data_IF_534864722850
#
_entry.id   IF_534864722850
#
_cell.length_a   1.000
_cell.length_b   1.000
_cell.length_c   1.000
_cell.angle_alpha   90.00
_cell.angle_beta   90.00
_cell.angle_gamma   90.00
#
_symmetry.space_group_name_H-M   'P 1'
#
loop_
_entity.id
_entity.type
_entity.pdbx_description
1 polymer ?
#
# COMPACT_ATOMS: atom_id res chain seq x y z
N UNK A 1 25.59 -13.74 13.97
CA UNK A 1 25.19 -12.50 14.12
C UNK A 1 25.48 -11.60 12.71
N UNK A 2 26.65 -11.44 11.84
CA UNK A 2 27.04 -10.61 10.61
C UNK A 2 25.98 -11.28 9.08
N UNK A 3 25.60 -12.51 9.31
CA UNK A 3 25.05 -12.73 8.39
C UNK A 3 23.23 -12.90 8.06
N UNK A 4 23.01 -12.74 9.60
CA UNK A 4 21.61 -12.06 10.11
C UNK A 4 21.05 -10.70 9.45
N UNK A 5 22.33 -9.92 9.71
CA UNK A 5 21.69 -8.52 9.29
C UNK A 5 21.61 -8.35 8.19
N UNK A 6 23.17 -9.10 7.27
CA UNK A 6 22.58 -9.11 5.79
C UNK A 6 21.53 -9.76 5.24
N UNK A 7 20.80 -10.95 5.41
CA UNK A 7 19.74 -10.90 5.27
C UNK A 7 18.91 -10.31 5.23
N UNK A 8 18.62 -10.02 6.75
CA UNK A 8 17.56 -8.65 7.35
C UNK A 8 17.34 -7.81 6.44
N UNK A 9 18.60 -6.74 5.87
CA UNK A 9 18.82 -5.61 5.16
C UNK A 9 18.29 -5.95 3.30
N UNK A 10 18.66 -7.35 3.06
CA UNK A 10 18.50 -7.74 1.47
C UNK A 10 16.61 -8.19 1.76
N UNK A 11 15.93 -8.61 3.15
CA UNK A 11 14.65 -8.64 3.21
C UNK A 11 14.23 -7.37 2.77
N UNK A 12 14.26 -6.49 3.78
CA UNK A 12 13.86 -5.24 3.65
C UNK A 12 13.82 -4.37 2.17
N UNK A 13 15.21 -4.80 1.59
CA UNK A 13 14.93 -4.31 -0.26
C UNK A 13 14.13 -4.72 -0.89
N UNK A 14 13.32 -6.19 -0.50
CA UNK A 14 13.13 -6.60 -1.74
C UNK A 14 11.53 -6.44 -1.13
N UNK A 15 10.71 -6.42 0.22
CA UNK A 15 9.39 -5.25 0.91
C UNK A 15 10.09 -4.06 -0.47
N UNK A 16 10.71 -3.37 0.47
CA UNK A 16 10.60 -2.48 -0.44
C UNK A 16 10.26 -2.17 -2.09
N UNK A 17 11.36 -3.36 -2.64
CA UNK A 17 10.94 -3.09 -3.95
C UNK A 17 9.32 -3.37 -4.50
N UNK A 18 8.84 -4.20 -3.75
CA UNK A 18 7.05 -5.00 -3.75
C UNK A 18 6.60 -3.94 -3.73
N UNK A 19 6.64 -2.63 -2.22
CA UNK A 19 5.90 -1.77 -2.20
C UNK A 19 5.92 -0.83 -3.07
N UNK A 20 7.33 -0.26 -3.63
CA UNK A 20 7.17 0.97 -4.30
C UNK A 20 6.69 -0.04 -5.64
N UNK A 21 6.76 -0.77 -6.48
CA UNK A 21 6.23 -1.40 -7.55
C UNK A 21 4.49 -1.53 -7.43
N UNK A 22 4.10 -1.53 -6.56
CA UNK A 22 2.64 -1.69 -5.89
C UNK A 22 1.66 -0.14 -5.78
N UNK A 23 2.95 0.54 -5.90
CA UNK A 23 2.48 2.05 -5.38
C UNK A 23 2.09 2.65 -7.06
N UNK A 24 2.50 2.03 -7.92
CA UNK A 24 2.59 2.21 -9.66
C UNK A 24 1.19 1.91 -10.28
N UNK A 25 0.79 0.76 -9.53
CA UNK A 25 -0.27 -0.23 -10.12
C UNK A 25 -1.17 -0.05 -9.94
N UNK A 26 -2.76 0.21 -10.64
CA UNK A 26 -3.88 0.48 -10.02
C UNK A 26 -4.91 -0.70 -10.07
N UNK A 27 -5.35 -0.55 -9.06
CA UNK A 27 -5.85 -1.18 -7.91
C UNK A 27 -5.13 -1.83 -6.55
N UNK A 28 -3.72 -1.93 -6.65
CA UNK A 28 -3.05 -2.61 -5.79
C UNK A 28 -2.77 -1.15 -4.68
N UNK A 29 -2.59 -1.46 -3.71
CA UNK A 29 -1.76 -0.19 -2.53
C UNK A 29 -0.73 -0.32 -1.74
N UNK A 30 0.09 0.30 -2.51
CA UNK A 30 1.85 0.50 -1.43
C UNK A 30 1.73 0.74 -0.01
N UNK A 31 0.47 1.28 0.41
CA UNK A 31 -0.07 1.65 2.00
C UNK A 31 -0.15 -0.06 2.22
N UNK A 32 -1.08 -0.77 1.51
CA UNK A 32 -1.26 -2.14 2.08
C UNK A 32 -0.43 -2.74 2.31
N UNK A 33 0.55 -3.17 0.89
CA UNK A 33 2.07 -3.49 1.38
C UNK A 33 2.64 -3.42 2.27
N UNK A 34 2.86 -2.02 2.75
CA UNK A 34 3.59 -1.70 3.77
C UNK A 34 3.03 -2.13 5.02
N UNK A 35 1.74 -2.22 5.76
CA UNK A 35 0.76 -2.26 6.51
C UNK A 35 1.91 -3.91 6.91
N UNK A 36 1.11 -4.88 5.78
CA UNK A 36 1.69 -6.18 5.70
C UNK A 36 3.05 -6.35 6.11
N UNK A 37 4.10 -5.88 5.27
CA UNK A 37 5.39 -6.00 5.78
C UNK A 37 6.13 -5.94 7.19
N UNK A 38 4.87 -4.67 8.02
CA UNK A 38 5.16 -4.06 8.95
C UNK A 38 6.22 -2.88 9.23
N UNK A 39 5.91 -2.24 8.14
CA UNK A 39 6.48 -0.82 7.58
C UNK A 39 5.86 0.32 7.66
N UNK A 40 4.87 -0.13 7.92
CA UNK A 40 3.32 1.01 7.77
C UNK A 40 4.06 2.10 9.52
N UNK A 41 3.85 1.53 10.26
CA UNK A 41 4.31 2.38 11.67
C UNK A 41 5.52 3.11 11.75
N UNK A 42 6.54 2.36 11.28
CA UNK A 42 8.13 2.86 11.16
C UNK A 42 7.69 4.41 10.21
N UNK A 43 7.31 4.52 8.92
CA UNK A 43 7.02 5.15 8.36
C UNK A 43 6.15 6.11 8.62
N UNK A 44 4.94 6.03 9.17
CA UNK A 44 4.06 6.87 9.97
C UNK A 44 4.81 7.74 10.94
N UNK A 45 5.88 7.07 11.80
CA UNK A 45 6.47 7.51 12.84
C UNK A 45 7.49 8.32 12.16
N UNK A 46 7.98 7.96 11.00
CA UNK A 46 8.87 8.94 10.34
C UNK A 46 8.21 10.49 10.00
N UNK A 47 7.30 10.32 9.57
CA UNK A 47 6.14 11.18 9.26
C UNK A 47 5.99 12.14 10.38
N UNK A 48 5.51 11.76 11.03
CA UNK A 48 5.24 12.52 12.71
C UNK A 48 6.83 12.95 13.64
N UNK A 49 7.19 12.32 13.48
CA UNK A 49 8.52 12.38 14.89
C UNK A 49 9.63 11.89 13.62
N UNK A 50 10.19 13.16 12.50
CA UNK A 50 11.32 11.99 12.33
C UNK A 50 12.90 11.94 13.03
N UNK A 51 13.00 12.95 13.73
CA UNK A 51 14.26 12.56 14.69
C UNK A 51 14.31 10.60 15.24
N UNK A 52 13.16 11.07 16.16
CA UNK A 52 13.17 9.54 16.78
C UNK A 52 12.97 8.53 15.48
N UNK A 53 12.13 8.31 14.79
CA UNK A 53 12.20 7.47 13.42
C UNK A 53 13.65 7.04 13.04
N UNK A 54 14.16 8.17 12.39
CA UNK A 54 15.02 7.65 12.17
C UNK A 54 16.36 7.51 13.16
N UNK A 55 16.44 7.88 14.61
CA UNK A 55 17.61 7.12 15.46
C UNK A 55 16.72 5.76 15.68
N UNK A 56 15.73 5.56 15.87
CA UNK A 56 15.31 4.06 15.84
C UNK A 56 15.21 2.63 14.51
N UNK A 57 14.75 3.38 13.46
CA UNK A 57 14.87 2.54 12.27
C UNK A 57 15.48 2.85 11.11
N UNK A 58 16.74 3.97 11.45
CA UNK A 58 17.02 4.30 10.00
C UNK A 58 17.83 3.35 9.42
N UNK A 59 18.14 1.83 9.68
CA UNK A 59 18.75 1.00 8.89
C UNK A 59 17.74 0.29 7.96
N UNK A 60 16.29 -0.06 8.59
CA UNK A 60 15.10 -0.80 7.96
C UNK A 60 14.48 0.44 7.09
N UNK A 61 14.60 1.79 7.29
CA UNK A 61 13.58 2.89 6.47
C UNK A 61 14.58 2.89 4.83
N UNK A 62 16.20 3.01 5.71
CA UNK A 62 17.02 2.76 4.25
C UNK A 62 17.17 1.72 3.77
N UNK A 63 17.07 0.73 3.50
CA UNK A 63 16.93 -0.36 3.12
C UNK A 63 15.69 -0.79 2.29
N UNK A 64 14.54 -0.11 2.86
CA UNK A 64 12.74 -0.12 2.21
C UNK A 64 13.16 1.30 1.12
N UNK A 65 13.46 2.17 1.41
CA UNK A 65 13.40 3.42 0.79
C UNK A 65 14.16 3.64 -0.59
N UNK A 66 15.65 2.84 -0.29
CA UNK A 66 16.64 1.65 -1.41
C UNK A 66 15.26 0.58 -2.36
N UNK A 67 14.59 -0.17 -1.85
CA UNK A 67 14.23 -1.23 -2.41
C UNK A 67 12.93 0.07 -3.14
N UNK A 68 11.96 0.81 -2.01
CA UNK A 68 11.04 1.24 -2.80
C UNK A 68 11.51 2.33 -4.07
N UNK A 69 12.30 2.98 -4.25
CA UNK A 69 12.98 3.62 -5.38
C UNK A 69 13.39 2.72 -6.47
N UNK A 70 13.82 1.38 -6.14
CA UNK A 70 14.11 0.37 -7.47
C UNK A 70 12.65 -0.14 -7.55
N UNK A 71 11.96 -0.24 -7.31
CA UNK A 71 10.62 -0.77 -7.75
C UNK A 71 9.64 0.23 -8.54
N UNK A 72 9.81 1.71 -7.93
CA UNK A 72 9.28 2.36 -8.12
C UNK A 72 9.75 2.77 -9.46
N UNK A 73 10.88 2.97 -9.65
CA UNK A 73 11.42 3.30 -11.07
C UNK A 73 11.93 2.56 -11.68
N UNK A 74 12.32 1.35 -11.40
CA UNK A 74 12.38 0.17 -12.28
C UNK A 74 11.44 -1.03 -12.07
N UNK A 75 11.15 -1.07 -10.91
CA UNK A 75 10.04 -2.67 -11.07
C UNK A 75 9.09 -2.18 -12.11
N UNK A 76 8.39 -1.08 -12.21
CA UNK A 76 7.40 -0.58 -13.22
C UNK A 76 7.46 -2.08 -14.76
N UNK A 77 9.46 -1.51 -15.30
CA UNK A 77 9.29 -2.47 -16.19
C UNK A 77 8.85 -3.90 -15.87
N UNK A 78 8.98 -4.63 -14.91
CA UNK A 78 9.10 -6.42 -14.91
C UNK A 78 7.71 -6.19 -14.40
N UNK A 79 6.85 -5.59 -13.68
CA UNK A 79 5.78 -5.74 -13.48
C UNK A 79 4.98 -5.46 -14.70
N UNK A 80 4.87 -3.86 -15.34
CA UNK A 80 4.43 -3.96 -16.97
C UNK A 80 4.58 -5.05 -17.72
N UNK A 81 6.09 -5.38 -17.38
CA UNK A 81 6.10 -6.97 -18.30
C UNK A 81 5.16 -8.32 -18.11
N UNK A 82 4.74 -8.45 -16.74
CA UNK A 82 3.65 -9.39 -16.28
C UNK A 82 2.41 -8.70 -16.16
N UNK A 83 1.81 -7.19 -16.21
CA UNK A 83 0.93 -7.12 -16.45
C UNK A 83 0.33 -6.98 -18.10
N UNK A 84 1.36 -6.69 -19.19
CA UNK A 84 1.29 -7.24 -20.52
C UNK A 84 1.10 -8.58 -20.88
N UNK A 85 1.65 -9.60 -19.90
CA UNK A 85 1.26 -10.66 -20.13
C UNK A 85 -0.25 -11.23 -20.14
N UNK A 86 -0.52 -10.60 -19.05
CA UNK A 86 -1.77 -10.85 -18.19
C UNK A 86 -1.71 -10.31 -17.29
N UNK A 87 -2.69 -9.38 -16.97
CA UNK A 87 -3.11 -8.53 -16.01
C UNK A 87 -4.05 -9.14 -14.68
N UNK A 88 -4.94 -10.00 -15.27
CA UNK A 88 -5.69 -11.01 -14.82
C UNK A 88 -4.38 -11.45 -13.69
N UNK A 89 -4.11 -12.56 -14.31
CA UNK A 89 -2.70 -12.69 -13.42
C UNK A 89 -2.17 -12.57 -12.68
N UNK A 90 -1.75 -11.64 -12.86
CA UNK A 90 -0.88 -10.64 -12.08
C UNK A 90 -1.94 -10.20 -11.13
N UNK A 91 -2.82 -9.38 -11.15
CA UNK A 91 -3.39 -9.37 -9.79
C UNK A 91 -3.98 -10.49 -9.28
N UNK A 92 -4.27 -11.39 -9.54
CA UNK A 92 -4.48 -12.54 -8.73
C UNK A 92 -3.01 -13.38 -7.56
N UNK A 93 -2.15 -12.75 -8.33
CA UNK A 93 -0.36 -12.80 -8.17
C UNK A 93 -1.12 -11.89 -6.12
N UNK A 94 -1.07 -10.50 -6.71
CA UNK A 94 -1.09 -9.56 -5.68
C UNK A 94 -2.55 -10.21 -4.59
N UNK A 95 -3.63 -10.74 -5.01
CA UNK A 95 -4.45 -10.97 -3.93
C UNK A 95 -4.14 -11.86 -3.19
N UNK A 96 -3.43 -12.81 -3.54
CA UNK A 96 -2.67 -14.09 -3.05
C UNK A 96 -1.93 -13.72 -1.97
N UNK A 97 -0.97 -12.33 -2.03
CA UNK A 97 0.05 -11.63 -0.99
C UNK A 97 -0.43 -10.94 0.14
N UNK A 98 -1.66 -10.53 -0.57
CA UNK A 98 -2.68 -9.69 0.23
C UNK A 98 -3.27 -10.78 1.27
N UNK A 99 -3.96 -11.72 0.57
CA UNK A 99 -4.54 -12.56 1.92
C UNK A 99 -4.02 -13.28 2.63
N UNK A 100 -2.33 -13.87 2.19
CA UNK A 100 -1.50 -14.81 3.02
C UNK A 100 -0.86 -13.74 4.31
N UNK A 101 -1.15 -12.54 3.99
CA UNK A 101 -0.81 -11.64 5.46
C UNK A 101 -2.12 -11.52 6.35
N UNK A 102 -3.42 -11.49 5.87
CA UNK A 102 -4.54 -11.38 6.66
C UNK A 102 -4.24 -12.08 7.92
N UNK A 103 -3.65 -12.96 8.46
CA UNK A 103 -3.78 -14.06 9.82
C UNK A 103 -2.98 -13.17 10.62
N UNK A 104 -1.37 -12.87 10.11
CA UNK A 104 -1.00 -12.21 11.28
C UNK A 104 -1.31 -10.47 11.40
N UNK A 105 -1.70 -9.74 10.78
CA UNK A 105 -2.73 -8.59 10.75
C UNK A 105 -4.04 -8.44 12.07
N UNK A 106 -4.80 -9.33 11.26
CA UNK A 106 -5.73 -9.77 12.85
C UNK A 106 -5.12 -10.60 13.94
N UNK A 107 -4.04 -11.32 13.88
CA UNK A 107 -3.48 -11.55 14.89
C UNK A 107 -2.85 -9.97 15.58
N UNK A 108 -1.77 -9.46 14.97
CA UNK A 108 -1.71 -8.41 15.55
C UNK A 108 -2.57 -7.40 15.74
N UNK A 109 -4.02 -6.96 15.41
CA UNK A 109 -5.33 -6.19 15.29
C UNK A 109 -5.76 -6.54 16.79
N UNK A 110 -5.16 -8.12 17.50
CA UNK A 110 -6.37 -8.50 18.86
C UNK A 110 -5.07 -8.45 19.83
N UNK A 111 -3.75 -8.03 19.63
CA UNK A 111 -2.50 -8.06 20.57
C UNK A 111 -2.93 -6.92 22.11
N UNK A 112 -4.02 -6.11 22.08
CA UNK A 112 -4.18 -4.88 22.72
C UNK A 112 -5.61 -5.17 23.21
N UNK A 113 -6.15 -6.75 22.87
CA UNK A 113 -7.74 -6.76 23.27
C UNK A 113 -8.49 -6.48 22.02
N UNK A 114 -9.83 -7.27 21.89
CA UNK A 114 -10.90 -6.96 20.95
C UNK A 114 -11.82 -6.55 21.77
N UNK A 115 -12.49 -5.41 21.43
CA UNK A 115 -14.01 -4.72 22.16
C UNK A 115 -14.96 -4.71 20.90
N UNK A 116 -16.24 -4.33 21.25
CA UNK A 116 -17.57 -4.16 20.38
C UNK A 116 -16.70 -3.03 18.90
N UNK A 117 -16.35 -2.36 19.29
CA UNK A 117 -15.79 -1.28 18.90
C UNK A 117 -14.49 -0.94 17.99
N UNK A 118 -13.98 -2.38 18.08
CA UNK A 118 -12.90 -3.02 16.78
C UNK A 118 -13.55 -3.56 15.58
N UNK A 119 -14.95 -4.65 15.90
CA UNK A 119 -15.14 -4.90 15.15
C UNK A 119 -16.21 -4.21 14.04
N UNK A 120 -16.88 -3.05 14.99
CA UNK A 120 -17.95 -1.99 14.42
C UNK A 120 -16.64 -1.42 13.02
N UNK A 121 -15.38 -0.83 13.59
CA UNK A 121 -14.75 0.08 13.03
C UNK A 121 -14.21 -1.10 11.53
N UNK A 122 -14.10 -2.30 11.81
CA UNK A 122 -13.67 -3.12 10.65
C UNK A 122 -15.20 -3.34 9.40
N UNK A 123 -16.10 -2.89 9.74
CA UNK A 123 -17.53 -3.56 9.25
C UNK A 123 -17.70 -1.98 8.50
N UNK A 124 -17.66 -0.84 9.18
CA UNK A 124 -17.57 0.82 8.88
C UNK A 124 -16.35 1.16 8.00
N UNK A 125 -14.90 0.58 8.14
CA UNK A 125 -14.40 0.95 7.22
C UNK A 125 -14.42 0.43 6.14
N UNK A 126 -14.48 -1.36 6.38
CA UNK A 126 -15.21 -1.64 5.07
C UNK A 126 -16.00 -1.09 3.99
N UNK A 127 -17.25 -0.86 4.70
CA UNK A 127 -18.56 -0.78 4.02
C UNK A 127 -18.20 0.79 3.51
N UNK A 128 -18.03 1.58 3.80
CA UNK A 128 -17.74 3.14 3.45
C UNK A 128 -16.56 3.13 2.56
N UNK A 129 -15.55 2.32 2.60
CA UNK A 129 -14.44 2.45 1.43
C UNK A 129 -14.97 1.37 0.29
N UNK A 130 -15.59 0.11 0.26
CA UNK A 130 -16.22 -0.34 -0.84
C UNK A 130 -17.13 0.39 -1.43
N UNK A 131 -18.03 1.16 -0.79
CA UNK A 131 -18.78 1.69 -1.23
C UNK A 131 -18.61 3.50 -1.72
N UNK A 132 -17.54 3.65 -1.33
CA UNK A 132 -16.58 4.72 -1.89
C UNK A 132 -16.24 4.38 -3.44
N UNK A 133 -14.94 3.25 -3.52
CA UNK A 133 -15.09 2.57 -5.00
C UNK A 133 -15.86 2.07 -6.08
N UNK A 134 -16.87 1.80 -5.31
CA UNK A 134 -18.20 1.41 -6.06
C UNK A 134 -18.91 2.70 -6.97
N UNK A 135 -19.17 3.67 -5.96
CA UNK A 135 -19.44 4.76 -6.01
C UNK A 135 -18.87 5.29 -7.55
N UNK A 136 -17.45 5.11 -7.50
CA UNK A 136 -16.51 5.62 -8.06
C UNK A 136 -16.40 4.76 -9.62
N UNK A 137 -16.55 3.61 -9.34
CA UNK A 137 -16.52 2.43 -10.96
C UNK A 137 -17.43 2.23 -11.31
N UNK A 138 -18.89 3.08 -10.86
CA UNK A 138 -19.87 3.52 -11.90
C UNK A 138 -20.31 4.88 -11.79
N UNK A 139 -19.51 6.25 -11.55
CA UNK A 139 -19.57 7.22 -11.77
C UNK A 139 -18.79 7.41 -13.62
N UNK A 140 -19.35 8.25 -14.19
CA UNK A 140 -19.12 8.93 -15.58
C UNK A 140 -17.92 10.08 -14.52
N UNK A 141 -17.15 10.39 -14.66
CA UNK A 141 -16.12 11.20 -13.73
C UNK A 141 -16.13 12.35 -15.11
N UNK A 142 -16.30 13.65 -14.96
CA UNK A 142 -15.52 14.69 -16.18
C UNK A 142 -14.35 14.73 -15.81
N UNK A 143 -13.84 14.64 -16.87
CA UNK A 143 -12.00 14.30 -16.92
C UNK A 143 -11.52 15.72 -16.43
N UNK A 144 -10.56 15.82 -15.29
CA UNK A 144 -9.87 16.92 -14.92
C UNK A 144 -8.57 17.82 -15.67
N UNK A 145 -8.54 18.83 -15.87
CA UNK A 145 -7.54 19.24 -16.68
C UNK A 145 -6.01 19.22 -15.60
N UNK A 146 -5.61 19.00 -16.87
CA UNK A 146 -3.94 18.44 -16.53
C UNK A 146 -3.09 20.04 -16.48
N UNK A 147 -3.27 20.80 -15.03
CA UNK A 147 -2.83 21.79 -14.88
C UNK A 147 -1.98 21.40 -13.24
N UNK A 148 -1.89 23.12 -12.96
CA UNK A 148 -1.62 22.70 -11.67
C UNK A 148 -2.59 22.68 -10.55
N UNK A 149 -3.81 22.56 -10.12
CA UNK A 149 -4.51 22.43 -9.40
C UNK A 149 -5.03 20.80 -9.80
N UNK A 150 -4.79 20.47 -10.89
CA UNK A 150 -5.34 19.19 -11.23
C UNK A 150 -4.15 18.12 -10.86
N UNK A 151 -2.71 18.30 -10.88
CA UNK A 151 -1.55 17.55 -9.82
C UNK A 151 -1.43 18.18 -8.39
N UNK A 152 -1.61 19.24 -7.99
CA UNK A 152 -1.95 19.36 -6.61
C UNK A 152 -2.89 18.44 -6.20
N UNK A 153 -4.26 17.98 -6.65
CA UNK A 153 -5.14 17.18 -6.42
C UNK A 153 -4.61 15.22 -6.45
N UNK A 154 -3.81 15.18 -7.87
CA UNK A 154 -3.11 13.79 -7.51
C UNK A 154 -2.00 14.12 -6.56
N UNK A 155 -1.52 15.12 -5.48
CA UNK A 155 -0.44 14.73 -5.00
C UNK A 155 -1.71 14.60 -3.47
N UNK A 156 -2.31 15.48 -3.24
CA UNK A 156 -3.73 15.09 -2.30
C UNK A 156 -4.08 13.56 -2.18
N UNK A 157 -4.46 12.88 -3.18
CA UNK A 157 -4.87 11.36 -3.37
C UNK A 157 -3.78 10.36 -2.72
N UNK A 158 -2.69 10.89 -3.62
CA UNK A 158 -1.46 9.87 -3.28
C UNK A 158 -1.19 10.16 -1.76
N UNK A 159 -0.71 11.66 -1.28
CA UNK A 159 -0.78 11.59 0.48
C UNK A 159 -1.72 10.67 1.09
N UNK A 160 -3.16 10.62 0.74
CA UNK A 160 -4.08 10.01 1.34
C UNK A 160 -3.84 8.85 1.23
N UNK A 161 -2.99 8.09 0.05
CA UNK A 161 -3.04 6.61 -0.17
C UNK A 161 -1.97 5.75 0.61
N UNK A 162 -1.07 7.05 0.91
CA UNK A 162 0.01 6.42 1.52
C UNK A 162 -0.38 6.32 3.40
N UNK A 163 -0.96 7.48 3.70
CA UNK A 163 -2.07 7.43 5.22
C UNK A 163 -2.62 6.23 5.31
N UNK A 164 -3.54 6.41 4.21
CA UNK A 164 -4.59 5.21 4.49
C UNK A 164 -4.41 3.81 3.99
N UNK A 165 -4.14 2.83 4.50
CA UNK A 165 -3.87 2.04 3.61
C UNK A 165 -4.97 1.21 3.06
N UNK A 166 -5.18 0.81 1.49
CA UNK A 166 -5.91 0.18 0.77
C UNK A 166 -6.75 0.86 -0.21
N UNK A 167 -6.88 2.43 0.00
CA UNK A 167 -6.95 3.55 -0.77
C UNK A 167 -6.02 3.04 -1.90
N UNK A 168 -6.73 3.14 -3.07
CA UNK A 168 -5.97 3.28 -4.50
C UNK A 168 -6.33 4.69 -5.42
N UNK A 169 -4.98 5.53 -5.05
CA UNK A 169 -5.13 6.83 -5.60
C UNK A 169 -5.44 6.40 -7.47
N UNK A 170 -4.65 5.59 -7.54
CA UNK A 170 -4.41 5.54 -9.29
C UNK A 170 -5.62 5.22 -9.67
N UNK A 171 -6.66 4.48 -9.11
CA UNK A 171 -7.94 4.25 -9.85
C UNK A 171 -8.86 5.71 -10.02
N UNK A 172 -9.20 6.23 -9.01
CA UNK A 172 -9.76 7.25 -9.19
C UNK A 172 -8.87 8.56 -9.86
N UNK A 173 -7.46 8.73 -10.30
CA UNK A 173 -6.77 9.68 -10.93
C UNK A 173 -7.17 8.86 -12.78
N UNK A 174 -7.33 7.62 -12.53
CA UNK A 174 -7.27 7.04 -13.94
C UNK A 174 -9.04 7.86 -14.19
N UNK A 175 -10.12 7.16 -13.38
CA UNK A 175 -11.49 7.83 -13.54
C UNK A 175 -11.35 9.35 -13.83
N UNK A 176 -10.42 9.77 -13.97
CA UNK A 176 -10.72 11.50 -13.90
C UNK A 176 -9.78 12.11 -14.96
N UNK A 177 -8.84 10.92 -15.89
CA UNK A 177 -8.00 11.25 -16.86
C UNK A 177 -6.84 12.09 -16.54
N UNK A 178 -6.50 12.26 -14.89
CA UNK A 178 -4.75 12.33 -14.83
C UNK A 178 -4.10 12.12 -14.49
N UNK A 179 -4.14 10.08 -14.68
CA UNK A 179 -3.46 9.11 -14.64
C UNK A 179 -2.38 9.19 -15.17
N UNK A 180 -1.92 8.85 -16.48
CA UNK A 180 -1.28 9.01 -17.87
C UNK A 180 -0.44 10.46 -17.36
N UNK A 181 -1.07 11.68 -17.56
CA UNK A 181 -0.38 12.72 -17.63
C UNK A 181 0.74 13.02 -16.21
N UNK A 182 0.03 12.42 -15.17
CA UNK A 182 0.88 11.86 -14.01
C UNK A 182 2.26 11.23 -14.29
N UNK A 183 1.33 10.14 -14.61
CA UNK A 183 2.92 9.07 -14.83
C UNK A 183 4.28 9.65 -15.42
N UNK A 184 3.60 10.27 -16.65
CA UNK A 184 4.65 10.79 -17.59
C UNK A 184 4.89 12.17 -17.56
N UNK A 185 4.71 12.97 -16.53
CA UNK A 185 5.30 14.22 -16.09
C UNK A 185 6.16 13.54 -14.88
N UNK A 186 5.93 12.25 -14.18
CA UNK A 186 7.37 11.97 -13.35
C UNK A 186 8.43 11.45 -14.04
N UNK A 187 8.00 10.48 -15.23
CA UNK A 187 8.98 9.62 -15.59
C UNK A 187 9.46 10.85 -16.72
N UNK A 188 9.37 11.61 -17.00
CA UNK A 188 10.41 12.87 -17.60
C UNK A 188 10.90 14.09 -17.11
N UNK A 189 10.18 13.83 -15.67
CA UNK A 189 10.88 15.05 -14.05
C UNK A 189 10.53 16.34 -14.64
N UNK A 190 9.43 16.23 -15.34
CA UNK A 190 8.65 17.80 -15.40
C UNK A 190 8.48 18.18 -13.91
N UNK A 191 9.30 19.18 -13.72
CA UNK A 191 8.59 20.28 -12.71
C UNK A 191 7.53 20.82 -12.44
N UNK A 192 7.10 21.03 -13.93
CA UNK A 192 5.29 21.53 -13.19
C UNK A 192 4.48 20.43 -12.92
N UNK A 193 4.89 19.29 -13.26
CA UNK A 193 3.82 17.86 -12.70
C UNK A 193 4.24 17.74 -11.27
N UNK A 194 5.77 17.50 -11.08
CA UNK A 194 6.44 17.10 -9.89
C UNK A 194 6.18 18.76 -8.88
N UNK A 195 5.89 19.48 -8.76
CA UNK A 195 5.88 20.06 -7.90
C UNK A 195 4.65 20.35 -7.17
N UNK A 196 3.28 20.67 -8.06
CA UNK A 196 2.43 20.68 -7.25
C UNK A 196 2.02 19.32 -6.87
N UNK A 197 2.46 18.55 -7.35
CA UNK A 197 2.06 17.03 -6.84
C UNK A 197 2.69 16.78 -5.47
N UNK A 198 3.73 16.70 -5.24
CA UNK A 198 4.79 17.08 -4.59
C UNK A 198 3.97 17.73 -3.24
N UNK A 199 3.73 19.19 -3.18
CA UNK A 199 3.24 20.03 -2.66
C UNK A 199 1.90 18.92 -2.13
N UNK A 200 1.10 18.80 -2.72
CA UNK A 200 0.05 18.27 -2.37
C UNK A 200 -0.34 17.02 -1.23
N UNK A 201 1.29 16.23 -2.08
CA UNK A 201 1.27 14.67 -1.00
C UNK A 201 1.75 15.15 -0.02
N UNK A 202 2.73 16.21 0.51
CA UNK A 202 3.55 16.50 1.76
C UNK A 202 2.57 16.83 2.64
N UNK A 203 1.97 18.06 1.41
CA UNK A 203 0.88 18.95 2.56
C UNK A 203 -0.45 17.71 3.64
N UNK A 204 -0.84 17.20 2.98
CA UNK A 204 -1.84 16.26 3.31
C UNK A 204 -0.55 15.16 4.50
N UNK A 205 0.31 14.71 3.92
CA UNK A 205 0.78 13.77 4.62
C UNK A 205 1.24 14.50 6.19
N UNK A 206 1.60 16.08 6.26
CA UNK A 206 1.83 16.83 7.34
C UNK A 206 0.68 17.11 8.43
N UNK A 207 -0.38 17.10 7.22
CA UNK A 207 -1.72 17.55 8.35
C UNK A 207 -2.06 16.17 9.26
N UNK A 208 -1.89 15.12 8.55
CA UNK A 208 -3.31 13.52 8.56
C UNK A 208 -2.14 12.79 9.42
N UNK A 209 -0.74 12.74 8.71
CA UNK A 209 -0.30 11.58 9.11
C UNK A 209 -0.37 11.82 11.02
N UNK A 210 0.01 12.80 11.45
CA UNK A 210 -0.49 12.89 13.15
C UNK A 210 -1.98 12.57 13.68
N UNK A 211 -2.83 12.70 13.00
CA UNK A 211 -3.94 12.28 13.52
C UNK A 211 -3.77 10.83 13.15
N UNK A 212 -3.42 9.66 12.45
CA UNK A 212 -3.66 8.49 11.85
C UNK A 212 -2.30 7.94 12.82
N UNK A 213 -1.26 8.73 13.31
CA UNK A 213 -0.45 8.32 14.29
C UNK A 213 -1.13 7.87 15.67
N UNK A 214 -2.04 9.29 16.36
CA UNK A 214 -2.30 9.49 17.32
C UNK A 214 -3.53 8.24 17.53
N UNK A 215 -4.38 7.76 16.27
CA UNK A 215 -5.26 7.04 16.48
C UNK A 215 -4.75 5.56 17.13
N UNK A 216 -3.18 4.87 16.38
CA UNK A 216 -3.11 4.04 16.37
C UNK A 216 -2.53 3.74 17.83
N UNK A 217 -2.06 4.84 18.64
CA UNK A 217 -1.09 5.31 19.65
C UNK A 217 -2.74 5.26 20.91
N UNK A 218 -3.91 5.23 20.59
CA UNK A 218 -4.38 5.46 21.74
C UNK A 218 -5.94 4.58 21.62
N UNK A 219 -6.05 4.14 20.22
CA UNK A 219 -7.06 2.94 19.80
C UNK A 219 -6.54 1.94 19.08
N UNK A 220 -5.32 1.56 19.64
CA UNK A 220 -4.96 0.17 18.27
C UNK A 220 -5.94 -0.56 18.09
N UNK A 221 -5.92 -1.22 18.39
CA UNK A 221 -7.37 -2.30 18.26
C UNK A 221 -8.16 -2.04 17.10
N UNK A 222 -8.94 -0.66 16.78
CA UNK A 222 -9.96 -0.14 16.66
C UNK A 222 -9.39 0.43 15.13
N UNK A 223 -8.02 1.11 14.96
CA UNK A 223 -7.17 1.26 14.10
C UNK A 223 -6.81 0.15 13.21
N UNK A 224 -6.39 -0.88 13.93
CA UNK A 224 -6.21 -2.22 12.90
C UNK A 224 -7.06 -2.92 12.54
N UNK A 225 -8.37 -2.88 13.19
CA UNK A 225 -9.45 -3.34 12.52
C UNK A 225 -10.33 -2.51 11.21
N UNK A 226 -9.86 -1.26 11.77
CA UNK A 226 -10.32 -0.64 10.39
C UNK A 226 -9.32 -0.44 9.28
N UNK A 227 -8.33 -0.81 9.25
CA UNK A 227 -7.43 -1.27 8.44
C UNK A 227 -7.70 -2.54 7.46
N UNK A 228 -8.14 -3.56 8.09
CA UNK A 228 -8.22 -4.69 8.20
C UNK A 228 -9.27 -4.36 6.64
N UNK A 229 -10.60 -3.88 7.86
CA UNK A 229 -11.88 -3.36 6.95
C UNK A 229 -11.58 -2.93 5.59
N UNK A 230 -10.52 -1.76 5.81
CA UNK A 230 -10.37 -0.87 4.35
C UNK A 230 -9.50 -2.69 3.78
N UNK A 231 -8.44 -3.11 3.68
CA UNK A 231 -7.68 -4.15 3.52
C UNK A 231 -8.89 -5.11 2.41
N UNK A 232 -9.91 -5.72 3.26
CA UNK A 232 -10.67 -6.24 2.52
C UNK A 232 -11.64 -5.78 1.36
N UNK A 233 -12.06 -4.48 1.93
CA UNK A 233 -12.72 -3.64 0.44
C UNK A 233 -12.14 -3.72 -0.48
N UNK A 234 -10.65 -3.36 -0.56
CA UNK A 234 -9.59 -2.83 -1.83
C UNK A 234 -9.43 -3.85 -2.51
N UNK A 235 -9.56 -5.39 -1.59
CA UNK A 235 -9.26 -6.62 -1.97
C UNK A 235 -10.49 -7.02 -2.79
N UNK A 236 -11.47 -7.16 -2.41
CA UNK A 236 -12.78 -7.60 -3.19
C UNK A 236 -13.32 -6.77 -4.38
N UNK A 237 -12.68 -5.54 -4.13
CA UNK A 237 -13.22 -4.58 -5.97
C UNK A 237 -12.15 -5.16 -7.03
N UNK A 238 -10.50 -5.69 -6.39
CA UNK A 238 -9.49 -6.14 -7.48
C UNK A 238 -9.96 -7.50 -7.85
N UNK A 239 -10.63 -8.37 -7.31
CA UNK A 239 -10.84 -9.36 -8.11
C UNK A 239 -11.14 -9.53 -9.46
N UNK A 240 -10.61 -10.23 -10.04
CA UNK A 240 -11.10 -10.11 -11.40
C UNK A 240 -12.47 -11.29 -11.68
N UNK A 241 -13.40 -10.58 -12.53
CA UNK A 241 -14.46 -11.44 -12.67
C UNK A 241 -14.31 -12.09 -14.00
N UNK A 242 -13.53 -11.36 -15.10
CA UNK A 242 -13.98 -11.46 -16.80
C UNK A 242 -12.15 -12.60 -16.34
N UNK A 243 -11.92 -13.64 -17.47
CA UNK A 243 -11.25 -14.38 -17.66
C UNK A 243 -11.39 -14.38 -18.81
N UNK A 244 -10.20 -14.35 -19.80
CA UNK A 244 -9.95 -14.36 -21.01
C UNK A 244 -9.97 -16.04 -21.76
N UNK A 245 -9.93 -16.98 -20.83
CA UNK A 245 -9.95 -18.38 -21.04
C UNK A 245 -10.02 -19.43 -19.74
N UNK A 246 -9.99 -20.70 -19.84
CA UNK A 246 -9.69 -21.49 -18.85
C UNK A 246 -8.70 -21.40 -18.40
N UNK A 247 -7.23 -21.54 -19.27
CA UNK A 247 -6.20 -21.32 -19.15
C UNK A 247 -5.57 -20.18 -17.82
N UNK A 248 -6.36 -19.19 -18.89
CA UNK A 248 -5.67 -17.56 -17.73
C UNK A 248 -6.55 -17.59 -16.17
N UNK A 249 -7.70 -18.59 -16.08
CA UNK A 249 -8.08 -18.69 -14.98
C UNK A 249 -7.41 -19.56 -13.83
N UNK A 250 -7.08 -20.66 -14.57
CA UNK A 250 -6.25 -21.87 -13.65
C UNK A 250 -5.24 -20.85 -13.07
N UNK A 251 -3.86 -20.25 -14.19
CA UNK A 251 -2.93 -19.69 -14.01
C UNK A 251 -3.20 -18.59 -12.65
N UNK A 252 -4.41 -17.28 -13.18
CA UNK A 252 -4.57 -16.92 -11.64
C UNK A 252 -4.76 -17.39 -10.27
N UNK A 253 -5.63 -18.74 -10.20
CA UNK A 253 -5.47 -19.29 -9.18
C UNK A 253 -4.45 -19.72 -8.69
N UNK A 254 -3.47 -20.06 -9.72
CA UNK A 254 -2.13 -20.96 -8.89
C UNK A 254 -1.18 -19.84 -8.23
N UNK A 255 -1.48 -18.70 -9.14
CA UNK A 255 -0.89 -17.07 -8.39
C UNK A 255 -1.14 -16.55 -7.67
N UNK A 256 -2.31 -16.78 -7.10
CA UNK A 256 -3.41 -15.95 -5.70
C UNK A 256 -2.59 -17.45 -4.62
N UNK A 257 -2.33 -18.04 -5.20
CA UNK A 257 -1.98 -19.70 -3.91
C UNK A 257 -0.83 -19.50 -3.56
N UNK A 258 -0.02 -19.01 -4.93
CA UNK A 258 1.85 -18.71 -4.47
C UNK A 258 1.60 -17.56 -3.71
N UNK A 259 1.12 -16.70 -4.84
CA UNK A 259 1.26 -15.70 -3.70
C UNK A 259 0.73 -15.38 -2.27
N UNK A 260 0.02 -16.02 -1.44
CA UNK A 260 -0.60 -16.43 -0.29
C UNK A 260 0.39 -17.38 0.18
N UNK A 261 1.19 -18.51 -0.21
CA UNK A 261 2.07 -18.91 0.42
C UNK A 261 3.36 -18.13 0.57
N UNK A 262 3.87 -17.55 -0.26
CA UNK A 262 4.92 -16.31 0.07
C UNK A 262 4.30 -15.94 1.44
N UNK A 263 3.56 -14.84 1.51
CA UNK A 263 3.63 -13.56 2.54
C UNK A 263 3.36 -14.23 3.11
N UNK A 264 2.76 -15.94 3.84
CA UNK A 264 2.57 -16.30 4.73
C UNK A 264 4.32 -17.00 5.57
N UNK A 265 4.51 -17.36 4.57
CA UNK A 265 6.01 -17.86 4.60
C UNK A 265 6.89 -16.52 5.02
N UNK A 266 6.56 -15.27 3.94
CA UNK A 266 7.20 -14.19 4.00
C UNK A 266 7.25 -13.74 5.69
N UNK A 267 6.11 -13.42 6.22
CA UNK A 267 5.84 -13.11 7.35
C UNK A 267 6.67 -13.57 8.61
N UNK A 268 6.16 -15.34 8.76
CA UNK A 268 7.08 -15.72 9.64
C UNK A 268 8.44 -15.61 9.47
N UNK A 269 9.55 -15.39 8.15
CA UNK A 269 10.78 -14.60 8.28
C UNK A 269 11.35 -13.16 8.59
N UNK A 270 9.98 -12.86 9.33
CA UNK A 270 10.45 -11.62 9.85
C UNK A 270 11.61 -11.49 10.84
N UNK A 271 12.14 -10.87 10.64
CA UNK A 271 13.53 -10.76 12.24
C UNK A 271 12.98 -10.19 13.56
N UNK A 272 12.56 -11.19 14.41
CA UNK A 272 12.56 -11.01 15.64
C UNK A 272 13.28 -9.98 16.24
N UNK A 273 13.90 -9.17 16.06
CA UNK A 273 14.70 -7.74 16.19
C UNK A 273 13.89 -6.57 15.68
N UNK A 274 12.92 -6.78 15.44
CA UNK A 274 12.00 -5.72 14.92
C UNK A 274 10.91 -5.30 16.35
N UNK A 275 10.53 -7.06 16.53
CA UNK A 275 9.37 -6.76 17.48
C UNK A 275 10.14 -6.86 18.95
N UNK A 276 11.62 -6.59 19.14
CA UNK A 276 12.05 -6.06 20.76
C UNK A 276 12.15 -4.51 20.97
N UNK A 277 11.93 -3.94 19.61
CA UNK A 277 12.30 -2.75 19.30
C UNK A 277 10.79 -2.02 19.66
N UNK A 278 9.71 -2.60 19.33
CA UNK A 278 8.16 -2.10 19.58
C UNK A 278 8.15 -2.11 20.75
N UNK A 279 8.55 -2.74 22.13
CA UNK A 279 8.45 -2.84 22.73
C UNK A 279 9.05 -2.01 23.87
N UNK A 280 9.88 -1.40 23.78
CA UNK A 280 10.91 -0.64 24.16
C UNK A 280 10.44 0.81 24.10
#
# INVERSE_FOLDING_TARGET
>A
MKNSRIKNGIMRIVQGIIIGAGAILPGISGGVLAVVFGIYRPAMELLTHPRRALQRYWRMLLAVGIGWAIGFLGGGSVILALFHQSETVATCLFIGLILGTLPDLWHEAGTQGRGNGSYISLIVSFLALFGALMAVKFSSFAEMPANFWGFLFCGVLWGFSFIIPGMTSSSILMAVGLLTPLIDGIAQLDFTVLVPWGLGMVGVMALFARIVSRLFDTHYSIAYHAVIGIVLASTLIIIPTDFASTAEMVWGVACAILGAVLAYFGSKLQPQEDAEIEVK
#
